data_IF_605640880675
#
_entry.id   IF_605640880675
#
_cell.length_a   1.000
_cell.length_b   1.000
_cell.length_c   1.000
_cell.angle_alpha   90.00
_cell.angle_beta   90.00
_cell.angle_gamma   90.00
#
_symmetry.space_group_name_H-M   'P 1'
#
loop_
_entity.id
_entity.type
_entity.pdbx_description
1 polymer ?
#
# COMPACT_ATOMS: atom_id res chain seq x y z
N UNK A 1 1.67 8.61 3.83
CA UNK A 1 1.37 10.56 4.76
C UNK A 1 -0.05 10.37 4.91
N UNK A 2 -1.41 9.97 4.16
CA UNK A 2 -2.64 9.87 3.95
C UNK A 2 -3.03 9.29 5.39
N UNK A 3 -2.35 8.36 5.39
CA UNK A 3 -2.86 7.24 6.65
C UNK A 3 -2.20 8.15 8.40
N UNK A 4 -0.77 8.53 7.55
CA UNK A 4 -0.46 8.96 9.72
C UNK A 4 -1.25 10.53 9.47
N UNK A 5 -1.69 11.38 8.37
CA UNK A 5 -2.69 12.26 8.85
C UNK A 5 -3.98 12.09 9.38
N UNK A 6 -4.34 10.94 9.28
CA UNK A 6 -5.19 10.05 10.08
C UNK A 6 -5.70 9.89 11.36
N UNK A 7 -4.46 9.48 11.81
CA UNK A 7 -4.23 9.23 12.91
C UNK A 7 -3.37 10.93 14.12
N UNK A 8 -2.61 11.86 13.20
CA UNK A 8 -2.50 12.44 13.79
C UNK A 8 -4.00 13.21 14.37
N UNK A 9 -5.11 13.34 13.25
CA UNK A 9 -6.19 13.89 13.50
C UNK A 9 -7.14 13.18 15.07
N UNK A 10 -6.89 11.54 14.89
CA UNK A 10 -7.17 10.83 15.75
C UNK A 10 -6.72 11.46 17.37
N UNK A 11 -5.49 11.52 17.07
CA UNK A 11 -4.49 11.84 18.79
C UNK A 11 -4.99 13.30 18.72
N UNK A 12 -5.11 14.23 17.93
CA UNK A 12 -5.84 15.52 18.55
C UNK A 12 -6.80 15.15 19.24
N UNK A 13 -7.99 14.49 18.86
CA UNK A 13 -9.12 14.36 19.01
C UNK A 13 -10.18 15.37 19.63
N UNK A 14 -9.83 16.33 18.73
CA UNK A 14 -10.80 17.89 19.04
C UNK A 14 -12.18 17.06 19.34
N UNK A 15 -12.73 18.38 20.50
CA UNK A 15 -13.68 18.35 20.95
C UNK A 15 -14.58 16.36 21.32
N UNK A 16 -13.39 15.71 21.54
CA UNK A 16 -13.64 14.35 21.80
C UNK A 16 -13.99 13.46 20.91
N UNK A 17 -14.55 13.96 19.53
CA UNK A 17 -14.46 13.39 18.54
C UNK A 17 -14.30 11.94 17.97
N UNK A 18 -12.99 11.68 18.27
CA UNK A 18 -12.52 10.54 17.99
C UNK A 18 -12.53 9.02 19.38
N UNK A 19 -13.24 9.66 20.40
CA UNK A 19 -13.40 8.78 21.41
C UNK A 19 -14.26 7.33 21.39
N UNK A 20 -14.20 6.45 21.63
CA UNK A 20 -14.85 4.91 20.99
C UNK A 20 -15.09 4.97 19.96
N UNK A 21 -14.75 5.66 18.84
CA UNK A 21 -15.11 5.39 17.78
C UNK A 21 -14.12 4.26 17.05
N UNK A 22 -14.03 3.93 15.82
CA UNK A 22 -13.43 2.72 14.94
C UNK A 22 -13.61 3.55 13.58
N UNK A 23 -12.15 3.44 12.95
CA UNK A 23 -11.68 4.54 11.48
C UNK A 23 -11.10 3.23 11.21
N UNK A 24 -11.70 3.16 9.54
CA UNK A 24 -11.06 2.70 8.55
C UNK A 24 -10.38 3.55 7.96
N UNK A 25 -8.85 3.59 7.56
CA UNK A 25 -8.05 4.73 7.43
C UNK A 25 -7.38 3.73 5.68
N UNK A 26 -7.84 4.09 4.89
CA UNK A 26 -7.34 3.62 3.63
C UNK A 26 -7.67 4.51 2.27
N UNK A 27 -7.38 4.43 1.35
CA UNK A 27 -8.04 4.50 -0.19
C UNK A 27 -8.48 4.14 -0.97
N UNK A 28 -10.03 4.20 -0.84
CA UNK A 28 -10.48 3.18 -1.74
C UNK A 28 -10.46 3.41 -2.97
N UNK A 29 -10.26 4.45 -3.88
CA UNK A 29 -9.28 4.52 -5.14
C UNK A 29 -8.31 3.90 -5.51
N UNK A 30 -7.29 3.14 -4.57
CA UNK A 30 -6.41 2.73 -4.55
C UNK A 30 -6.86 1.24 -4.29
N UNK A 31 -8.01 0.74 -5.03
CA UNK A 31 -8.01 -0.34 -4.97
C UNK A 31 -8.06 -1.10 -6.38
N UNK A 32 -6.61 -2.32 -6.45
CA UNK A 32 -5.73 -3.01 -6.88
C UNK A 32 -5.93 -4.70 -7.48
N UNK A 33 -5.81 -5.47 -8.57
CA UNK A 33 -5.51 -7.02 -7.89
C UNK A 33 -3.76 -6.77 -7.42
N UNK A 34 -3.31 -7.99 -6.99
CA UNK A 34 -2.25 -8.00 -6.83
C UNK A 34 -1.20 -8.08 -8.11
N UNK A 35 -2.28 -8.93 -9.07
CA UNK A 35 -1.04 -8.92 -10.84
C UNK A 35 -1.07 -7.54 -10.75
N UNK A 36 -2.24 -6.76 -10.72
CA UNK A 36 -1.69 -5.15 -11.38
C UNK A 36 -0.53 -4.55 -10.78
N UNK A 37 -0.56 -4.27 -9.14
CA UNK A 37 0.39 -4.18 -8.84
C UNK A 37 1.40 -4.44 -9.01
N UNK A 38 2.11 -6.25 -9.18
CA UNK A 38 3.27 -6.52 -9.66
C UNK A 38 3.28 -5.50 -10.94
N UNK A 39 2.65 -5.70 -11.77
CA UNK A 39 2.94 -4.98 -13.06
C UNK A 39 2.95 -3.74 -12.98
N UNK A 40 2.57 -2.70 -12.26
CA UNK A 40 2.70 -1.44 -12.02
C UNK A 40 4.32 -0.66 -11.07
N UNK A 41 5.03 -2.08 -10.65
CA UNK A 41 6.00 -2.02 -9.90
C UNK A 41 7.09 -2.36 -11.07
N UNK A 42 7.04 -3.38 -11.97
CA UNK A 42 8.04 -3.64 -12.77
C UNK A 42 7.65 -2.75 -13.82
N UNK A 43 6.65 -2.07 -14.18
CA UNK A 43 6.94 -1.01 -15.44
C UNK A 43 7.97 0.27 -14.46
N UNK A 44 7.52 0.63 -13.11
CA UNK A 44 8.26 1.80 -12.49
C UNK A 44 9.39 1.13 -12.40
N UNK A 45 9.96 0.05 -12.24
CA UNK A 45 11.39 -0.30 -11.58
C UNK A 45 12.43 -0.26 -12.64
N UNK A 46 11.65 -0.57 -13.92
CA UNK A 46 12.47 -0.17 -15.29
C UNK A 46 13.12 1.20 -15.75
N UNK A 47 12.11 2.51 -15.04
CA UNK A 47 12.73 3.76 -15.76
C UNK A 47 13.86 3.94 -14.45
N UNK A 48 14.44 3.06 -13.10
CA UNK A 48 14.89 3.63 -12.37
C UNK A 48 16.28 2.53 -12.54
N UNK A 49 17.87 3.04 -12.67
CA UNK A 49 19.06 2.71 -13.28
C UNK A 49 19.30 1.25 -12.02
N UNK A 50 18.68 1.66 -10.57
CA UNK A 50 19.42 1.15 -9.75
C UNK A 50 18.42 -0.02 -9.73
N UNK A 51 17.27 -0.36 -10.07
CA UNK A 51 16.50 -1.22 -10.31
C UNK A 51 15.86 -2.22 -11.48
N UNK A 52 16.91 -1.23 -12.53
CA UNK A 52 16.39 -1.88 -14.04
C UNK A 52 16.81 -3.46 -14.83
N UNK A 53 18.05 -3.39 -14.75
CA UNK A 53 18.60 -4.64 -14.36
C UNK A 53 18.28 -6.09 -13.89
N UNK A 54 17.23 -5.84 -12.45
CA UNK A 54 17.06 -6.83 -11.85
C UNK A 54 15.68 -6.60 -12.07
N UNK A 55 14.56 -6.13 -12.48
CA UNK A 55 13.16 -5.76 -12.96
C UNK A 55 13.54 -6.78 -14.05
N UNK A 56 14.21 -6.49 -14.95
CA UNK A 56 14.22 -7.37 -16.34
C UNK A 56 14.28 -9.04 -16.07
N UNK A 57 14.93 -9.48 -14.71
CA UNK A 57 15.12 -11.12 -14.16
C UNK A 57 13.55 -11.42 -13.63
N UNK A 58 12.65 -10.37 -13.34
CA UNK A 58 11.30 -10.99 -12.34
C UNK A 58 10.46 -11.71 -13.87
N UNK A 59 10.45 -12.57 -13.35
CA UNK A 59 9.35 -13.10 -13.64
C UNK A 59 7.80 -13.51 -12.62
N UNK A 60 6.65 -13.21 -13.23
CA UNK A 60 5.40 -13.03 -12.51
C UNK A 60 5.24 -15.07 -13.26
N UNK A 61 4.83 -15.65 -11.87
CA UNK A 61 4.71 -17.42 -11.90
C UNK A 61 3.62 -17.00 -11.38
N UNK A 62 2.37 -17.65 -11.30
CA UNK A 62 1.16 -18.30 -10.94
C UNK A 62 1.23 -19.31 -10.45
N UNK A 63 0.76 -19.64 -8.81
CA UNK A 63 0.56 -20.52 -8.02
C UNK A 63 -0.63 -20.16 -7.38
N UNK A 64 -1.01 -21.73 -7.13
CA UNK A 64 -2.32 -21.45 -5.79
C UNK A 64 -1.77 -20.99 -4.34
N UNK A 65 -2.98 -20.71 -4.18
CA UNK A 65 -3.07 -20.48 -2.45
C UNK A 65 -2.63 -21.65 -2.11
N UNK A 66 -3.16 -22.73 -1.84
CA UNK A 66 -2.28 -24.11 -1.48
C UNK A 66 -0.92 -24.27 -1.40
N UNK A 67 -0.45 -24.09 -2.94
CA UNK A 67 1.23 -24.03 -2.54
C UNK A 67 1.78 -22.96 -2.32
N UNK A 68 1.74 -21.39 -2.37
CA UNK A 68 2.61 -20.63 -1.54
C UNK A 68 2.39 -20.14 -0.07
N UNK A 69 0.91 -20.37 0.39
CA UNK A 69 0.88 -20.35 2.21
C UNK A 69 0.22 -21.50 2.84
N UNK A 70 -0.05 -22.76 2.22
CA UNK A 70 -0.53 -23.74 2.78
C UNK A 70 -2.00 -24.26 2.86
N UNK A 71 -2.16 -25.17 3.15
CA UNK A 71 -3.58 -26.23 3.31
C UNK A 71 -4.67 -25.24 4.07
N UNK A 72 -5.78 -24.83 3.83
CA UNK A 72 -6.89 -23.85 4.75
C UNK A 72 -6.62 -22.72 4.99
N UNK A 73 -5.54 -21.84 3.79
CA UNK A 73 -5.28 -20.75 3.94
C UNK A 73 -7.03 -19.97 3.21
N UNK A 74 -7.08 -18.83 3.81
CA UNK A 74 -8.61 -18.24 3.49
C UNK A 74 -8.01 -16.73 3.10
N UNK A 75 -7.96 -16.31 2.08
CA UNK A 75 -7.93 -14.48 1.74
C UNK A 75 -9.46 -13.79 1.46
N UNK A 76 -9.84 -12.62 1.90
CA UNK A 76 -10.79 -11.63 1.31
C UNK A 76 -10.56 -11.25 -0.04
N UNK A 77 -11.43 -11.75 -0.84
CA UNK A 77 -11.52 -11.52 -2.77
C UNK A 77 -11.00 -9.92 -2.32
N UNK A 78 -11.79 -8.90 -1.64
CA UNK A 78 -11.73 -7.57 -1.69
C UNK A 78 -11.38 -6.68 -0.47
N UNK A 79 -10.58 -6.05 -0.33
CA UNK A 79 -10.19 -4.73 0.89
C UNK A 79 -10.92 -3.58 0.66
N UNK A 80 -12.06 -2.85 0.36
CA UNK A 80 -12.34 -1.84 0.25
C UNK A 80 -12.52 -1.36 1.12
N UNK A 81 -11.94 -0.18 2.03
CA UNK A 81 -12.57 0.26 3.22
C UNK A 81 -13.64 1.25 3.33
N UNK A 82 -14.89 1.20 3.90
CA UNK A 82 -15.68 2.03 4.10
C UNK A 82 -15.33 3.43 4.82
N UNK A 83 -14.96 4.51 4.68
CA UNK A 83 -13.91 5.75 5.44
C UNK A 83 -15.39 6.91 5.57
N UNK A 84 -16.58 6.83 4.89
CA UNK A 84 -17.72 7.47 5.48
C UNK A 84 -17.56 8.72 6.79
N UNK A 85 -17.05 7.81 7.74
CA UNK A 85 -17.10 8.46 9.13
C UNK A 85 -16.03 8.63 9.49
N UNK A 86 -14.79 8.08 9.09
CA UNK A 86 -13.32 9.02 9.03
C UNK A 86 -13.42 9.83 8.01
N UNK A 87 -13.93 10.40 6.89
CA UNK A 87 -13.58 11.69 6.25
C UNK A 87 -14.71 12.67 6.96
N UNK A 88 -15.50 12.51 7.25
CA UNK A 88 -16.52 12.95 7.93
C UNK A 88 -16.02 13.88 9.45
N UNK A 89 -16.11 12.80 10.21
CA UNK A 89 -15.94 13.10 11.88
C UNK A 89 -14.28 13.34 11.84
N UNK A 90 -13.34 13.43 11.38
CA UNK A 90 -11.99 13.42 11.15
C UNK A 90 -11.82 14.93 9.83
N UNK A 91 -12.70 15.61 9.16
CA UNK A 91 -12.17 16.06 8.21
C UNK A 91 -11.25 15.82 7.36
N UNK A 92 -10.92 14.46 6.99
CA UNK A 92 -10.14 14.26 6.60
C UNK A 92 -10.34 12.88 5.00
N UNK A 93 -9.59 13.48 4.19
CA UNK A 93 -9.67 12.33 2.51
C UNK A 93 -8.26 11.58 1.75
N UNK A 94 -8.18 10.66 2.17
CA UNK A 94 -6.78 9.97 1.41
C UNK A 94 -6.59 10.80 -0.10
N UNK A 95 -5.43 11.34 -0.25
CA UNK A 95 -5.05 12.23 -1.40
C UNK A 95 -3.87 11.60 -2.74
N UNK A 96 -3.32 10.77 -2.41
CA UNK A 96 -2.33 10.19 -2.80
C UNK A 96 -2.61 9.03 -3.58
N UNK A 97 -2.28 8.55 -4.82
CA UNK A 97 -2.82 7.61 -5.49
C UNK A 97 -2.38 7.00 -5.49
N UNK A 98 -2.08 5.36 -6.26
CA UNK A 98 -1.21 4.17 -6.37
C UNK A 98 -0.17 4.48 -6.85
N UNK A 99 0.37 5.36 -8.52
CA UNK A 99 1.54 5.45 -8.60
C UNK A 99 1.74 6.39 -7.93
N UNK A 100 1.83 7.58 -7.25
CA UNK A 100 2.67 8.09 -6.72
C UNK A 100 2.71 7.84 -5.04
N UNK A 101 2.15 6.79 -4.63
CA UNK A 101 2.53 5.98 -3.79
C UNK A 101 3.61 5.35 -4.56
N UNK A 102 3.85 4.04 -5.35
CA UNK A 102 4.70 3.72 -5.90
C UNK A 102 6.15 4.47 -6.05
N UNK A 103 5.89 5.66 -6.77
CA UNK A 103 6.59 6.26 -6.88
C UNK A 103 7.72 6.69 -5.85
N UNK A 104 7.23 7.49 -4.85
CA UNK A 104 7.74 7.67 -3.43
C UNK A 104 8.32 6.37 -2.98
N UNK A 105 7.68 5.29 -2.94
CA UNK A 105 8.64 4.30 -2.46
C UNK A 105 10.02 3.71 -3.15
N UNK A 106 9.82 3.84 -4.41
CA UNK A 106 10.93 3.82 -5.07
C UNK A 106 11.81 4.48 -4.72
N UNK A 107 11.70 6.44 -5.09
CA UNK A 107 12.67 7.23 -4.77
C UNK A 107 12.75 7.41 -3.85
N UNK A 108 12.56 6.88 -2.15
CA UNK A 108 13.03 6.47 -1.00
C UNK A 108 14.18 5.47 -0.81
N UNK A 109 14.02 4.24 -1.78
CA UNK A 109 15.05 3.38 -1.63
C UNK A 109 16.08 3.41 -2.64
N UNK A 110 16.03 4.08 -3.65
CA UNK A 110 16.66 4.06 -5.09
C UNK A 110 18.38 4.57 -4.46
N UNK A 111 18.73 4.69 -3.50
CA UNK A 111 20.12 5.20 -2.72
C UNK A 111 20.34 4.23 -1.69
N UNK A 112 19.64 3.31 -1.79
CA UNK A 112 19.96 2.02 -0.40
C UNK A 112 19.23 0.89 -0.67
N UNK A 113 19.69 0.48 -2.09
CA UNK A 113 19.26 -0.91 -3.04
C UNK A 113 19.47 -1.64 -1.90
N UNK A 114 20.53 -1.96 -1.02
CA UNK A 114 21.10 -3.00 -0.11
C UNK A 114 20.19 -3.19 0.97
N UNK A 115 19.63 -2.07 1.35
CA UNK A 115 18.58 -1.95 2.46
C UNK A 115 16.77 -2.67 1.76
N UNK A 116 16.98 -2.17 0.38
CA UNK A 116 15.58 -2.69 -0.12
C UNK A 116 16.12 -4.39 -0.26
N UNK A 117 16.78 -4.59 -0.66
CA UNK A 117 17.08 -6.62 -0.57
C UNK A 117 16.93 -6.77 0.74
N UNK A 118 17.53 -6.11 1.92
CA UNK A 118 17.01 -6.83 3.27
C UNK A 118 15.23 -6.61 3.82
N UNK A 119 14.81 -6.19 2.51
CA UNK A 119 13.02 -6.26 3.01
C UNK A 119 12.73 -7.69 3.00
N UNK A 120 13.32 -8.79 2.59
CA UNK A 120 12.51 -9.98 2.44
C UNK A 120 13.96 -10.58 2.80
N UNK A 121 14.58 -10.57 3.72
CA UNK A 121 15.86 -11.35 4.31
C UNK A 121 14.75 -11.40 5.92
#
# INVERSE_FOLDING_TARGET
DDGIEALMKIIANKDGIATGKIYNIGNPANNYAIRDLADMMLKLAKEYPEYRDSAQKVKIVETTSAAYYGKGYQDVQNRVPKITNTCKDLNWKPSINMADTLRNIFDAYRGQVAEARGLVD
#
